data_IF_806565558117
#
_entry.id   IF_806565558117
#
_cell.length_a   1.000
_cell.length_b   1.000
_cell.length_c   1.000
_cell.angle_alpha   90.00
_cell.angle_beta   90.00
_cell.angle_gamma   90.00
#
_symmetry.space_group_name_H-M   'P 1'
#
loop_
_entity.id
_entity.type
_entity.pdbx_description
1 polymer ?
#
# COMPACT_ATOMS: atom_id res chain seq x y z
N UNK A 1 -36.11 9.21 10.37
CA UNK A 1 -36.03 9.29 8.54
C UNK A 1 -34.58 9.07 8.52
N UNK A 2 -34.18 8.16 7.49
CA UNK A 2 -32.78 8.40 7.19
C UNK A 2 -32.27 9.88 6.40
N UNK A 3 -31.41 10.53 6.85
CA UNK A 3 -30.95 11.86 6.52
C UNK A 3 -29.37 11.47 6.24
N UNK A 4 -28.58 12.37 4.82
CA UNK A 4 -27.75 12.61 4.95
C UNK A 4 -26.93 13.88 5.10
N UNK A 5 -25.45 13.60 5.77
CA UNK A 5 -24.93 15.31 6.32
C UNK A 5 -23.82 15.25 5.85
N UNK A 6 -23.06 16.30 4.45
CA UNK A 6 -21.91 15.88 4.41
C UNK A 6 -21.44 14.23 3.18
N UNK A 7 -22.20 14.91 1.92
CA UNK A 7 -22.38 13.58 1.06
C UNK A 7 -21.77 14.38 0.07
N UNK A 8 -21.10 13.53 -1.08
CA UNK A 8 -20.97 13.61 -2.34
C UNK A 8 -22.22 12.40 -3.18
N UNK A 9 -22.05 13.06 -4.55
CA UNK A 9 -22.80 12.68 -5.66
C UNK A 9 -22.04 12.13 -7.00
N UNK A 10 -21.21 11.46 -6.68
CA UNK A 10 -20.19 11.72 -8.08
C UNK A 10 -21.26 11.16 -9.53
N UNK A 11 -22.21 9.99 -9.41
CA UNK A 11 -22.41 9.27 -10.73
C UNK A 11 -24.03 8.60 -10.18
N UNK A 12 -24.45 8.07 -11.09
CA UNK A 12 -25.63 6.95 -11.06
C UNK A 12 -24.85 5.98 -10.34
N UNK A 13 -25.53 5.61 -8.99
CA UNK A 13 -25.23 4.17 -8.27
C UNK A 13 -23.89 4.36 -7.49
N UNK A 14 -23.73 5.95 -7.88
CA UNK A 14 -21.91 6.28 -7.10
C UNK A 14 -22.39 7.38 -5.82
N UNK A 15 -22.28 7.49 -4.91
CA UNK A 15 -22.49 8.32 -3.48
C UNK A 15 -21.54 7.45 -2.46
N UNK A 16 -21.47 9.18 -1.54
CA UNK A 16 -20.79 8.39 -0.08
C UNK A 16 -21.45 9.75 1.10
N UNK A 17 -21.59 9.28 2.15
CA UNK A 17 -22.01 10.36 2.91
C UNK A 17 -22.06 10.01 4.18
N UNK A 18 -22.41 11.00 4.98
CA UNK A 18 -22.69 10.53 6.81
C UNK A 18 -23.83 10.13 6.76
N UNK A 19 -24.60 9.00 6.88
CA UNK A 19 -25.95 8.23 6.99
C UNK A 19 -26.54 8.47 8.36
N UNK A 20 -27.45 9.15 8.67
CA UNK A 20 -28.10 9.06 10.53
C UNK A 20 -29.27 8.77 10.09
N UNK A 21 -29.48 7.35 10.95
CA UNK A 21 -31.19 6.84 10.79
C UNK A 21 -31.77 7.49 12.01
N UNK A 22 -31.57 8.48 13.11
CA UNK A 22 -32.08 8.58 14.09
C UNK A 22 -31.63 9.82 14.55
N UNK A 23 -32.63 10.82 14.77
CA UNK A 23 -32.42 12.01 15.55
C UNK A 23 -31.38 11.97 16.80
N UNK A 24 -30.93 11.41 17.21
CA UNK A 24 -30.46 10.94 18.48
C UNK A 24 -28.39 10.34 18.24
N UNK A 25 -28.61 10.13 16.85
CA UNK A 25 -27.40 9.61 16.25
C UNK A 25 -26.13 10.67 16.32
N UNK A 26 -25.65 10.68 16.95
CA UNK A 26 -24.40 11.79 17.06
C UNK A 26 -23.18 11.97 15.84
N UNK A 27 -22.60 10.87 15.91
CA UNK A 27 -21.42 10.56 14.54
C UNK A 27 -22.05 10.15 13.52
N UNK A 28 -23.17 9.35 13.11
CA UNK A 28 -22.92 9.25 11.74
C UNK A 28 -22.28 7.92 11.29
N UNK A 29 -23.08 7.36 10.35
CA UNK A 29 -22.34 5.87 9.42
C UNK A 29 -21.92 6.50 8.20
N UNK A 30 -20.69 6.35 7.82
CA UNK A 30 -20.05 6.47 6.55
C UNK A 30 -20.44 5.68 5.31
N UNK A 31 -21.93 6.15 4.93
CA UNK A 31 -22.62 4.66 4.07
C UNK A 31 -21.22 5.76 2.70
N UNK A 32 -20.79 4.01 1.67
CA UNK A 32 -20.51 4.56 0.46
C UNK A 32 -20.95 3.45 -0.10
N UNK A 33 -21.45 3.94 -1.74
CA UNK A 33 -22.54 3.39 -2.70
C UNK A 33 -21.82 3.64 -4.21
N UNK A 34 -21.03 1.88 -4.58
CA UNK A 34 -20.32 2.52 -5.60
C UNK A 34 -19.02 2.62 -5.96
N UNK A 35 -18.75 3.81 -5.15
CA UNK A 35 -17.07 4.65 -5.04
C UNK A 35 -16.06 3.21 -4.90
N UNK A 36 -14.81 3.60 -4.95
CA UNK A 36 -13.68 2.78 -4.83
C UNK A 36 -13.73 2.13 -3.23
N UNK A 37 -13.86 2.32 -2.10
CA UNK A 37 -13.94 2.43 -0.89
C UNK A 37 -14.17 1.33 -0.32
N UNK A 38 -15.65 0.76 -1.33
CA UNK A 38 -16.14 -0.83 -1.61
C UNK A 38 -15.94 -1.69 -2.52
N UNK A 39 -15.29 -1.14 -3.21
CA UNK A 39 -14.96 -1.75 -5.04
C UNK A 39 -13.55 -2.79 -4.11
N UNK A 40 -13.97 -4.16 -5.18
CA UNK A 40 -13.20 -5.14 -4.83
C UNK A 40 -12.17 -5.34 -5.74
N UNK A 41 -12.19 -4.46 -6.90
CA UNK A 41 -10.87 -4.57 -7.74
C UNK A 41 -10.19 -3.80 -7.92
N UNK A 42 -10.22 -2.45 -6.96
CA UNK A 42 -9.29 -1.65 -6.78
C UNK A 42 -8.49 -2.33 -5.35
N UNK A 43 -7.26 -1.84 -5.35
CA UNK A 43 -6.22 -2.38 -4.38
C UNK A 43 -6.10 -1.41 -2.92
N UNK A 44 -6.17 -1.98 -2.04
CA UNK A 44 -6.41 -1.50 -0.40
C UNK A 44 -6.15 0.07 -0.38
N UNK A 45 -5.10 0.77 -0.70
CA UNK A 45 -4.51 1.61 -0.75
C UNK A 45 -5.55 2.69 -1.20
N UNK A 46 -5.59 2.52 -1.90
CA UNK A 46 -6.98 3.53 -2.68
C UNK A 46 -7.98 3.62 -2.16
N UNK A 47 -8.81 2.56 -1.31
CA UNK A 47 -10.34 2.56 -0.27
C UNK A 47 -9.42 3.30 0.68
N UNK A 48 -8.30 2.90 1.38
CA UNK A 48 -8.09 3.80 2.66
C UNK A 48 -8.05 4.96 2.78
N UNK A 49 -7.14 5.75 1.35
CA UNK A 49 -6.81 6.92 1.04
C UNK A 49 -8.00 7.88 0.97
N UNK A 50 -9.13 7.11 -0.28
CA UNK A 50 -10.20 7.85 -0.30
C UNK A 50 -10.73 7.73 0.57
N UNK A 51 -11.03 6.78 1.66
CA UNK A 51 -12.31 6.81 3.16
C UNK A 51 -11.87 7.63 4.28
N UNK A 52 -10.24 8.09 4.53
CA UNK A 52 -10.33 8.84 5.14
C UNK A 52 -10.22 10.53 4.56
N UNK A 53 -9.64 10.30 3.05
CA UNK A 53 -10.00 11.65 2.68
C UNK A 53 -11.85 11.82 2.45
N UNK A 54 -12.58 11.15 2.55
CA UNK A 54 -13.67 11.39 2.63
C UNK A 54 -14.32 12.17 3.91
N UNK A 55 -14.22 11.42 4.79
CA UNK A 55 -14.14 11.99 6.13
C UNK A 55 -13.76 12.99 6.34
N UNK A 56 -12.72 13.41 6.29
CA UNK A 56 -12.30 15.09 6.36
C UNK A 56 -13.03 15.95 5.49
N UNK A 57 -12.96 15.13 4.12
CA UNK A 57 -13.91 16.43 3.45
C UNK A 57 -15.40 16.96 3.90
N UNK A 58 -16.09 15.88 4.48
CA UNK A 58 -17.22 15.95 5.24
C UNK A 58 -17.47 16.72 6.35
N UNK A 59 -16.10 16.61 6.98
CA UNK A 59 -16.06 17.12 8.30
C UNK A 59 -15.52 19.07 7.65
N UNK A 60 -15.09 18.81 7.12
CA UNK A 60 -14.68 20.53 6.16
C UNK A 60 -13.32 20.73 6.50
N UNK A 61 -12.37 19.60 7.26
CA UNK A 61 -11.30 19.84 7.70
C UNK A 61 -9.88 20.00 6.33
N UNK A 62 -10.17 21.31 6.04
CA UNK A 62 -8.85 21.39 4.47
C UNK A 62 -7.70 21.20 5.11
N UNK A 63 -6.96 21.64 5.94
CA UNK A 63 -5.95 21.53 6.89
C UNK A 63 -5.53 20.21 7.49
N UNK A 64 -6.19 19.29 7.94
CA UNK A 64 -5.79 17.86 7.80
C UNK A 64 -5.93 17.32 7.02
N UNK A 65 -6.84 17.19 6.06
CA UNK A 65 -6.69 16.74 4.17
C UNK A 65 -5.07 16.77 3.59
N UNK A 66 -5.03 18.28 3.37
CA UNK A 66 -3.58 18.26 3.19
C UNK A 66 -2.64 17.76 3.76
N UNK A 67 -2.65 18.30 5.00
CA UNK A 67 -1.73 17.38 6.14
C UNK A 67 -1.26 16.22 5.55
N UNK A 68 -2.57 15.04 6.02
CA UNK A 68 -2.70 13.79 5.36
C UNK A 68 -2.21 13.21 4.24
N UNK A 69 -2.66 14.10 2.92
CA UNK A 69 -2.28 13.34 1.76
C UNK A 69 -0.84 13.71 0.89
N UNK A 70 -0.38 14.48 1.44
CA UNK A 70 1.24 15.11 1.46
C UNK A 70 1.95 14.00 2.19
N UNK A 71 1.75 13.41 3.30
CA UNK A 71 2.50 12.73 4.24
C UNK A 71 2.23 11.17 3.72
N UNK A 72 0.89 10.71 3.42
CA UNK A 72 0.68 9.44 2.82
C UNK A 72 0.82 9.27 1.39
N UNK A 73 0.70 10.51 0.72
CA UNK A 73 1.73 9.90 -0.33
C UNK A 73 2.93 10.13 -0.58
N UNK A 74 3.96 10.72 0.39
CA UNK A 74 5.20 10.64 -0.27
C UNK A 74 5.81 9.59 0.65
N UNK A 75 4.81 8.75 1.55
CA UNK A 75 5.55 7.77 2.47
C UNK A 75 4.56 6.57 1.94
N UNK A 76 4.33 6.44 0.37
CA UNK A 76 3.35 5.51 0.18
C UNK A 76 4.76 4.26 -0.39
N UNK A 77 5.96 4.35 0.06
CA UNK A 77 6.93 3.17 -0.20
C UNK A 77 6.71 2.48 1.21
N UNK A 78 6.89 3.33 2.29
CA UNK A 78 6.81 2.36 3.58
C UNK A 78 5.48 2.23 3.83
N UNK A 79 4.51 1.63 3.17
CA UNK A 79 3.23 0.56 3.14
C UNK A 79 3.61 -0.66 2.76
N UNK A 80 2.65 -1.60 3.28
CA UNK A 80 3.00 -2.90 2.93
C UNK A 80 2.42 -3.42 1.21
N UNK A 81 3.08 -4.16 0.83
CA UNK A 81 3.10 -4.30 -0.62
C UNK A 81 2.24 -4.88 -0.38
N UNK A 82 0.84 -5.97 0.22
CA UNK A 82 -0.58 -5.71 0.32
C UNK A 82 -1.30 -4.75 0.11
N UNK A 83 -1.11 -3.77 0.59
CA UNK A 83 -2.06 -2.66 0.03
C UNK A 83 -2.51 -2.17 -1.16
N UNK A 84 -1.08 -2.44 -2.21
CA UNK A 84 -0.92 -2.32 -3.83
C UNK A 84 -1.62 -3.61 -4.75
N UNK A 85 -1.82 -4.81 -3.78
CA UNK A 85 -2.17 -5.81 -4.52
C UNK A 85 -3.65 -5.34 -5.33
N UNK A 86 -3.56 -5.61 -6.67
CA UNK A 86 -5.16 -5.58 -7.13
C UNK A 86 -5.34 -7.22 -7.42
N UNK A 87 -6.73 -7.34 -7.52
CA UNK A 87 -7.60 -8.85 -7.36
C UNK A 87 -8.61 -8.72 -8.42
N UNK A 88 -8.35 -8.69 -9.44
CA UNK A 88 -9.26 -9.15 -10.73
C UNK A 88 -9.97 -10.03 -10.99
N UNK A 89 -11.48 -9.97 -11.23
CA UNK A 89 -12.27 -11.56 -11.91
C UNK A 89 -11.44 -11.74 -13.22
N UNK A 90 -11.57 -12.72 -13.50
CA UNK A 90 -10.83 -13.52 -15.04
C UNK A 90 -12.13 -13.92 -15.58
N UNK A 91 -12.09 -13.31 -16.55
CA UNK A 91 -13.73 -13.54 -17.88
C UNK A 91 -13.40 -14.52 -18.74
N UNK A 92 -12.62 -15.22 -18.53
CA UNK A 92 -12.60 -16.48 -19.65
C UNK A 92 -12.00 -16.00 -21.10
N UNK A 93 -13.35 -15.18 -22.00
CA UNK A 93 -13.42 -14.49 -22.79
C UNK A 93 -12.45 -13.40 -23.24
N UNK A 94 -11.62 -12.94 -23.91
CA UNK A 94 -10.89 -11.83 -24.45
C UNK A 94 -10.59 -11.86 -25.87
N UNK A 95 -10.17 -10.79 -26.12
CA UNK A 95 -9.73 -10.38 -27.29
C UNK A 95 -8.48 -11.20 -27.62
N UNK A 96 -8.24 -11.59 -28.82
CA UNK A 96 -6.20 -12.11 -29.20
C UNK A 96 -5.53 -11.32 -28.73
N UNK A 97 -5.39 -9.63 -28.61
CA UNK A 97 -4.68 -8.52 -28.12
C UNK A 97 -4.77 -8.22 -26.77
N UNK A 98 -5.64 -8.65 -26.12
CA UNK A 98 -6.35 -7.98 -24.70
C UNK A 98 -4.78 -7.62 -24.11
N UNK A 99 -4.50 -6.56 -24.13
CA UNK A 99 -3.24 -6.38 -23.03
C UNK A 99 -4.11 -5.75 -21.19
N UNK A 100 -4.58 -7.45 -21.12
CA UNK A 100 -5.69 -7.23 -19.74
C UNK A 100 -4.97 -8.17 -18.73
N UNK A 101 -4.30 -7.21 -17.40
CA UNK A 101 -3.14 -7.37 -16.34
C UNK A 101 -3.59 -9.59 -16.06
N UNK A 102 -4.78 -9.60 -15.56
CA UNK A 102 -5.39 -10.73 -15.47
C UNK A 102 -5.35 -11.78 -15.94
N UNK A 103 -5.48 -11.54 -16.97
CA UNK A 103 -5.31 -12.22 -17.99
C UNK A 103 -3.90 -13.33 -18.33
N UNK A 104 -2.97 -11.89 -18.56
CA UNK A 104 -1.23 -11.98 -18.24
C UNK A 104 -0.55 -13.00 -17.48
N UNK A 105 -1.56 -12.86 -16.11
CA UNK A 105 -1.19 -13.17 -15.32
C UNK A 105 -1.26 -14.82 -15.21
N UNK A 106 -2.74 -15.20 -15.19
CA UNK A 106 -3.62 -16.44 -15.63
C UNK A 106 -2.28 -17.21 -16.44
N UNK A 107 -2.51 -16.68 -17.94
CA UNK A 107 -1.44 -17.20 -18.84
C UNK A 107 -0.13 -17.47 -18.76
N UNK A 108 0.44 -16.63 -17.65
CA UNK A 108 1.98 -16.51 -17.09
C UNK A 108 1.76 -18.08 -16.14
N UNK A 109 0.84 -18.40 -15.24
CA UNK A 109 0.67 -19.67 -14.05
C UNK A 109 0.71 -20.43 -14.69
N UNK A 110 -0.45 -20.69 -15.80
CA UNK A 110 -0.64 -21.91 -16.19
C UNK A 110 0.69 -22.93 -17.67
N UNK A 111 1.16 -21.68 -17.80
CA UNK A 111 1.92 -22.19 -18.46
C UNK A 111 3.35 -22.56 -17.52
N UNK A 112 3.52 -22.52 -16.46
CA UNK A 112 4.55 -22.35 -15.62
C UNK A 112 3.70 -23.61 -14.91
N UNK A 113 2.77 -24.06 -14.72
CA UNK A 113 2.28 -25.34 -14.55
C UNK A 113 0.83 -25.34 -14.43
N UNK A 114 0.38 -26.15 -15.77
CA UNK A 114 -0.91 -26.38 -16.17
C UNK A 114 -2.39 -26.88 -14.97
N UNK A 115 -1.51 -26.90 -13.70
CA UNK A 115 -2.86 -27.13 -12.92
C UNK A 115 -2.84 -26.37 -11.91
N UNK A 116 -2.48 -24.55 -12.49
CA UNK A 116 -2.83 -23.25 -11.57
C UNK A 116 -3.88 -22.61 -12.94
N UNK A 117 -4.66 -23.31 -13.92
CA UNK A 117 -5.56 -22.82 -14.41
C UNK A 117 -6.44 -22.40 -13.72
N UNK A 118 -6.35 -20.61 -14.42
CA UNK A 118 -7.27 -19.68 -13.56
C UNK A 118 -8.84 -19.81 -14.05
N UNK A 119 -9.88 -20.01 -13.29
CA UNK A 119 -11.59 -20.74 -13.82
C UNK A 119 -11.91 -19.47 -14.07
N UNK A 120 -13.11 -19.54 -14.59
CA UNK A 120 -13.78 -17.86 -14.96
C UNK A 120 -14.51 -17.67 -13.74
N UNK A 121 -14.84 -16.40 -13.31
CA UNK A 121 -15.13 -15.89 -11.92
C UNK A 121 -14.18 -16.14 -11.20
N UNK A 122 -13.00 -16.54 -11.47
CA UNK A 122 -11.69 -16.52 -10.52
C UNK A 122 -11.10 -15.04 -10.26
N UNK A 123 -10.95 -14.20 -9.10
CA UNK A 123 -10.18 -13.40 -8.96
C UNK A 123 -8.72 -13.55 -9.10
N UNK A 124 -7.72 -12.99 -10.12
CA UNK A 124 -6.51 -13.00 -10.25
C UNK A 124 -6.05 -11.84 -9.21
N UNK A 125 -5.03 -12.23 -8.57
CA UNK A 125 -4.55 -11.48 -7.68
C UNK A 125 -3.10 -10.53 -8.63
N UNK A 126 -2.80 -9.86 -8.48
CA UNK A 126 -1.39 -8.96 -9.02
C UNK A 126 -0.70 -7.65 -8.71
N UNK A 127 0.51 -7.21 -9.20
CA UNK A 127 0.95 -6.21 -8.30
C UNK A 127 1.93 -5.52 -9.88
N UNK A 128 1.65 -4.51 -9.96
CA UNK A 128 2.64 -3.28 -10.79
C UNK A 128 3.99 -2.87 -10.38
N UNK A 129 4.94 -3.02 -10.83
CA UNK A 129 6.18 -3.40 -10.31
C UNK A 129 6.97 -2.25 -11.99
N UNK A 130 8.07 -1.46 -10.94
CA UNK A 130 8.70 -0.38 -12.06
C UNK A 130 9.67 -1.44 -13.32
N UNK A 131 9.12 -0.66 -14.63
CA UNK A 131 9.82 -1.61 -15.43
C UNK A 131 11.01 -0.01 -16.30
N UNK A 132 11.70 -0.31 -17.22
CA UNK A 132 12.14 0.27 -18.01
C UNK A 132 12.23 1.49 -17.87
N UNK A 133 12.73 2.70 -18.39
CA UNK A 133 12.25 3.82 -19.43
C UNK A 133 11.36 3.25 -20.66
N UNK A 134 10.17 3.68 -20.85
CA UNK A 134 9.22 2.97 -22.15
C UNK A 134 8.51 1.97 -21.81
N UNK A 135 8.57 1.22 -20.59
CA UNK A 135 8.37 0.21 -20.27
C UNK A 135 6.61 0.40 -20.49
N UNK A 136 5.83 -0.86 -21.23
CA UNK A 136 4.16 -0.64 -20.83
C UNK A 136 3.78 -1.45 -19.77
N UNK A 137 3.08 -0.33 -18.93
CA UNK A 137 1.77 -0.63 -17.67
C UNK A 137 1.90 -2.40 -17.55
N UNK A 138 1.39 -3.20 -18.84
CA UNK A 138 0.72 -4.36 -19.27
C UNK A 138 2.27 -5.47 -18.95
N UNK A 139 3.28 -4.83 -19.54
CA UNK A 139 4.80 -5.53 -19.18
C UNK A 139 5.33 -5.65 -17.85
N UNK A 140 5.07 -4.34 -16.81
CA UNK A 140 5.29 -4.66 -15.69
C UNK A 140 4.17 -5.27 -14.56
N UNK A 141 3.33 -5.58 -14.65
CA UNK A 141 2.41 -6.88 -14.47
C UNK A 141 3.15 -7.78 -14.11
N UNK A 142 3.49 -8.24 -13.13
CA UNK A 142 3.77 -9.41 -11.83
C UNK A 142 2.69 -10.04 -11.14
N UNK A 143 2.97 -11.77 -10.92
CA UNK A 143 1.65 -12.23 -10.52
C UNK A 143 2.72 -12.31 -8.77
N UNK A 144 1.91 -12.58 -8.18
CA UNK A 144 2.54 -12.94 -6.92
C UNK A 144 3.70 -13.37 -6.14
N UNK A 145 3.53 -14.77 -6.76
CA UNK A 145 4.76 -15.25 -6.72
C UNK A 145 5.77 -14.48 -7.22
N UNK A 146 5.72 -14.64 -8.42
CA UNK A 146 6.78 -13.57 -9.28
C UNK A 146 7.63 -12.35 -8.50
N UNK A 147 6.65 -11.79 -8.04
CA UNK A 147 7.08 -10.47 -7.21
C UNK A 147 7.97 -11.05 -5.99
N UNK A 148 7.02 -12.07 -5.46
CA UNK A 148 8.20 -12.18 -3.94
C UNK A 148 9.18 -13.22 -4.00
N UNK A 149 9.50 -13.96 -5.49
CA UNK A 149 10.52 -14.75 -5.84
C UNK A 149 11.57 -13.58 -6.44
N UNK A 150 11.54 -12.83 -6.84
CA UNK A 150 12.50 -11.30 -7.43
C UNK A 150 12.56 -9.87 -6.67
N UNK A 151 13.40 -10.00 -5.43
CA UNK A 151 13.55 -8.76 -4.38
C UNK A 151 13.97 -7.51 -5.29
N UNK A 152 14.88 -7.54 -6.20
CA UNK A 152 14.83 -6.35 -6.81
C UNK A 152 13.79 -5.40 -7.66
N UNK A 153 12.58 -6.81 -7.56
CA UNK A 153 11.44 -5.68 -8.16
C UNK A 153 10.98 -4.93 -7.52
N UNK A 154 10.91 -3.35 -7.89
CA UNK A 154 10.16 -2.36 -6.81
C UNK A 154 8.58 -2.22 -7.46
N UNK A 155 7.79 -1.68 -6.36
CA UNK A 155 6.56 -1.42 -6.79
C UNK A 155 6.21 -0.04 -7.26
N UNK A 156 5.66 0.25 -8.26
CA UNK A 156 5.44 0.97 -9.19
C UNK A 156 4.76 2.50 -8.52
N UNK A 157 5.03 2.95 -7.47
CA UNK A 157 4.18 3.82 -6.20
C UNK A 157 3.81 5.20 -7.07
N UNK A 158 4.51 5.93 -8.25
CA UNK A 158 4.13 6.87 -9.19
C UNK A 158 2.86 6.35 -9.84
N UNK A 159 2.54 5.34 -10.99
CA UNK A 159 1.75 4.53 -11.24
C UNK A 159 0.65 4.86 -10.39
N UNK A 160 0.50 4.04 -9.29
CA UNK A 160 -0.52 3.86 -8.48
C UNK A 160 -0.99 5.18 -7.68
N UNK A 161 -0.06 5.98 -7.77
CA UNK A 161 -1.09 7.62 -7.17
C UNK A 161 -1.61 8.52 -8.44
N UNK A 162 -0.77 8.08 -9.48
CA UNK A 162 -1.47 8.99 -10.69
C UNK A 162 -2.43 8.26 -11.52
N UNK A 163 -2.56 6.78 -11.36
CA UNK A 163 -3.51 6.44 -12.24
C UNK A 163 -4.64 5.74 -11.06
N UNK A 164 -4.45 5.90 -9.87
CA UNK A 164 -5.63 5.08 -9.01
C UNK A 164 -6.13 5.66 -8.09
N UNK A 165 -4.65 6.53 -7.20
CA UNK A 165 -5.35 7.21 -6.23
C UNK A 165 -5.94 8.53 -6.14
N UNK A 166 -5.09 9.28 -7.01
CA UNK A 166 -5.17 11.09 -7.86
C UNK A 166 -6.57 10.91 -8.44
N UNK A 167 -7.49 10.21 -9.13
CA UNK A 167 -7.89 9.90 -9.86
C UNK A 167 -9.54 9.42 -8.90
N UNK A 168 -9.68 8.95 -8.08
CA UNK A 168 -10.29 8.62 -7.24
C UNK A 168 -10.74 9.86 -6.07
N UNK A 169 -9.38 10.30 -6.02
CA UNK A 169 -9.62 11.58 -5.06
C UNK A 169 -10.48 12.49 -5.84
N UNK A 170 -10.18 12.91 -7.64
CA UNK A 170 -10.48 13.64 -7.81
C UNK A 170 -11.82 13.79 -8.69
N UNK A 171 -12.74 12.48 -8.64
CA UNK A 171 -14.09 12.31 -8.52
C UNK A 171 -14.74 12.70 -7.61
N UNK A 172 -14.14 13.11 -6.39
CA UNK A 172 -14.77 13.70 -5.34
C UNK A 172 -14.44 15.14 -5.10
N UNK A 173 -13.13 15.59 -5.71
CA UNK A 173 -12.92 17.38 -5.29
C UNK A 173 -13.13 17.54 -6.26
N UNK A 174 -13.60 17.09 -7.34
CA UNK A 174 -13.66 17.89 -9.13
C UNK A 174 -14.94 18.91 -8.84
N UNK A 175 -16.01 18.39 -7.41
CA UNK A 175 -17.33 18.62 -7.42
C UNK A 175 -16.63 20.20 -6.66
N UNK A 176 -15.88 20.14 -6.05
CA UNK A 176 -15.55 21.19 -5.22
C UNK A 176 -14.34 22.49 -5.57
N UNK A 177 -14.53 23.20 -4.76
CA UNK A 177 -13.10 24.23 -6.00
C UNK A 177 -11.91 23.79 -5.54
N UNK A 178 -11.47 22.87 -5.36
CA UNK A 178 -10.21 22.08 -4.84
C UNK A 178 -9.61 21.57 -5.82
N UNK A 179 -8.38 21.78 -6.13
CA UNK A 179 -7.32 20.64 -7.40
C UNK A 179 -6.01 20.32 -6.15
N UNK A 180 -6.55 19.18 -6.57
CA UNK A 180 -4.95 18.05 -5.83
C UNK A 180 -3.82 18.27 -7.23
N UNK A 181 -2.69 18.54 -6.68
CA UNK A 181 -1.60 18.61 -7.51
C UNK A 181 -0.85 18.12 -6.44
N UNK A 182 -0.30 16.57 -6.98
CA UNK A 182 0.48 16.25 -6.46
C UNK A 182 1.94 15.41 -7.55
N UNK A 183 3.04 15.67 -7.20
CA UNK A 183 4.35 15.33 -7.88
C UNK A 183 5.49 14.25 -6.76
N UNK A 184 5.67 13.64 -7.86
CA UNK A 184 6.47 12.90 -7.26
C UNK A 184 7.69 13.36 -6.92
N UNK A 185 8.31 13.28 -5.89
CA UNK A 185 9.46 14.37 -5.81
C UNK A 185 10.60 13.28 -6.22
N UNK A 186 11.68 13.74 -6.54
CA UNK A 186 13.12 13.12 -7.24
C UNK A 186 13.66 12.48 -6.59
N UNK A 187 13.42 12.74 -5.18
CA UNK A 187 14.40 11.53 -4.54
C UNK A 187 13.21 10.95 -3.51
N UNK A 188 14.01 10.06 -2.58
CA UNK A 188 13.36 9.60 -1.58
C UNK A 188 13.47 10.46 -0.27
N UNK A 189 12.64 10.05 0.44
CA UNK A 189 12.03 11.18 1.48
C UNK A 189 13.09 10.71 2.82
N UNK A 190 13.55 11.17 3.47
CA UNK A 190 14.12 10.90 4.89
C UNK A 190 13.30 9.95 6.19
N UNK A 191 13.51 8.71 6.39
CA UNK A 191 13.31 7.73 7.05
C UNK A 191 12.43 8.43 8.22
N UNK A 192 12.86 9.59 8.82
CA UNK A 192 12.54 10.48 9.69
C UNK A 192 10.85 11.00 9.63
N UNK A 193 9.57 10.33 10.47
CA UNK A 193 8.76 11.14 10.47
C UNK A 193 8.50 12.36 10.62
N UNK A 194 8.06 13.05 9.70
CA UNK A 194 8.41 14.56 10.17
C UNK A 194 9.20 15.64 9.15
N UNK A 195 10.59 14.90 8.95
CA UNK A 195 11.77 15.23 8.22
C UNK A 195 10.96 15.10 6.28
N UNK A 196 10.85 16.38 6.20
CA UNK A 196 10.77 16.49 4.75
C UNK A 196 11.82 16.93 3.61
N UNK A 197 12.82 16.11 4.40
CA UNK A 197 14.78 16.59 3.45
C UNK A 197 14.00 15.25 2.24
N UNK A 198 14.42 15.97 0.80
CA UNK A 198 14.44 15.03 -0.33
C UNK A 198 15.59 14.88 -0.25
N UNK A 199 16.04 13.19 -0.57
CA UNK A 199 17.22 12.98 -1.03
C UNK A 199 17.52 12.41 -0.02
N UNK A 200 17.38 11.80 1.00
CA UNK A 200 17.77 10.94 2.48
C UNK A 200 17.68 10.04 2.33
N UNK A 201 18.60 8.85 1.53
CA UNK A 201 18.27 7.63 1.38
C UNK A 201 19.36 6.70 2.55
N UNK A 202 18.47 6.31 3.41
CA UNK A 202 17.40 6.56 4.40
C UNK A 202 17.61 7.68 5.22
N UNK A 203 18.76 8.19 5.19
CA UNK A 203 18.94 9.50 6.15
C UNK A 203 19.22 10.25 4.83
N UNK A 204 19.08 12.26 6.13
CA UNK A 204 19.25 13.74 5.60
C UNK A 204 20.96 13.66 6.65
N UNK A 205 21.72 14.30 6.00
CA UNK A 205 22.56 14.75 6.94
C UNK A 205 23.03 15.00 8.38
N UNK A 206 21.18 15.60 8.97
CA UNK A 206 20.45 16.23 10.24
C UNK A 206 20.23 14.58 11.03
N UNK A 207 19.45 14.03 9.94
CA UNK A 207 18.58 12.89 10.79
C UNK A 207 19.72 11.58 11.33
N UNK A 208 20.98 11.49 10.22
CA UNK A 208 21.79 10.71 10.82
C UNK A 208 22.39 10.92 11.77
N UNK A 209 22.94 12.12 12.72
CA UNK A 209 23.45 12.39 13.76
C UNK A 209 22.44 12.32 15.35
N UNK A 210 21.29 12.32 14.84
CA UNK A 210 20.18 12.32 16.56
C UNK A 210 20.15 11.10 16.86
N UNK A 211 20.21 10.52 18.47
CA UNK A 211 19.94 9.45 18.85
C UNK A 211 18.59 9.13 18.88
N UNK A 212 17.35 10.07 18.70
CA UNK A 212 16.14 9.95 18.43
C UNK A 212 15.73 9.55 17.21
N UNK A 213 15.91 9.57 16.41
CA UNK A 213 15.97 8.69 15.11
C UNK A 213 16.35 7.76 14.93
N UNK A 214 17.61 7.03 15.32
CA UNK A 214 17.98 6.42 15.71
C UNK A 214 16.53 5.21 16.37
N UNK A 215 16.65 5.96 17.17
CA UNK A 215 15.37 4.56 18.62
C UNK A 215 14.25 5.07 17.72
N UNK A 216 14.20 5.57 17.07
CA UNK A 216 12.95 5.92 15.95
C UNK A 216 13.34 4.33 15.36
N UNK A 217 14.06 4.07 14.40
CA UNK A 217 14.64 3.05 13.42
C UNK A 217 14.77 2.04 14.15
N UNK A 218 15.24 1.37 15.21
CA UNK A 218 15.42 0.34 15.96
C UNK A 218 13.95 0.02 16.68
N UNK A 219 13.31 1.03 17.29
CA UNK A 219 11.83 0.73 17.55
C UNK A 219 10.74 0.53 16.22
N UNK A 220 10.95 0.72 15.00
CA UNK A 220 9.99 0.32 13.67
C UNK A 220 10.79 -1.22 13.05
N UNK A 221 12.09 -1.24 13.42
CA UNK A 221 12.32 -2.38 13.21
C UNK A 221 12.04 -3.70 14.11
N UNK A 222 12.07 -3.14 15.48
CA UNK A 222 11.51 -3.94 16.27
C UNK A 222 10.25 -4.36 16.57
N UNK A 223 9.03 -3.58 15.60
CA UNK A 223 7.44 -3.90 15.36
C UNK A 223 7.66 -4.57 13.98
N UNK A 224 8.55 -4.56 13.24
CA UNK A 224 8.42 -5.53 12.35
C UNK A 224 9.09 -6.42 12.46
N UNK A 225 9.89 -6.97 13.21
CA UNK A 225 10.12 -8.24 14.01
C UNK A 225 9.69 -9.34 14.81
N UNK A 226 8.49 -8.18 15.59
CA UNK A 226 7.08 -8.67 16.25
C UNK A 226 6.32 -9.02 15.45
N UNK A 227 5.90 -8.41 14.04
CA UNK A 227 5.12 -9.15 12.96
C UNK A 227 5.27 -9.84 12.10
N UNK A 228 6.85 -10.26 12.41
CA UNK A 228 7.58 -11.49 11.58
C UNK A 228 7.20 -12.55 12.62
N UNK A 229 7.33 -12.50 14.09
CA UNK A 229 7.37 -13.67 14.77
C UNK A 229 5.94 -13.99 15.19
N UNK A 230 5.16 -13.20 14.98
CA UNK A 230 3.69 -13.46 14.80
C UNK A 230 3.23 -14.30 13.49
N UNK A 231 3.48 -13.73 13.01
CA UNK A 231 3.24 -14.70 11.38
C UNK A 231 4.36 -15.62 11.32
N UNK A 232 5.18 -16.22 12.06
CA UNK A 232 5.86 -17.50 11.75
C UNK A 232 4.78 -18.49 12.58
N UNK A 233 4.43 -17.60 14.01
CA UNK A 233 3.51 -18.60 14.91
C UNK A 233 2.02 -19.12 14.41
N UNK A 234 1.59 -18.10 13.52
CA UNK A 234 0.73 -18.29 12.36
C UNK A 234 0.25 -19.17 11.36
N UNK A 235 2.13 -19.96 11.03
CA UNK A 235 2.20 -20.82 9.91
C UNK A 235 2.60 -21.88 10.58
N UNK A 236 1.69 -23.14 10.56
CA UNK A 236 1.95 -24.65 10.51
C UNK A 236 3.00 -25.00 10.26
N UNK A 237 3.64 -24.87 9.31
CA UNK A 237 4.97 -25.41 8.73
C UNK A 237 6.21 -24.75 9.24
N UNK A 238 5.96 -22.95 9.64
CA UNK A 238 6.82 -22.69 10.38
C UNK A 238 7.05 -23.38 11.51
N UNK A 239 6.11 -23.64 12.50
CA UNK A 239 6.02 -23.71 13.97
C UNK A 239 6.90 -25.94 14.02
N UNK A 240 7.23 -26.41 12.80
CA UNK A 240 7.58 -27.78 12.83
C UNK A 240 9.25 -27.82 12.23
N UNK A 241 9.37 -26.69 12.23
CA UNK A 241 11.38 -26.57 11.34
C UNK A 241 11.87 -25.81 12.23
N UNK A 242 13.17 -25.83 12.96
CA UNK A 242 13.82 -24.29 13.22
C UNK A 242 14.52 -23.64 12.18
N UNK A 243 14.38 -24.19 10.97
CA UNK A 243 14.67 -22.99 9.75
C UNK A 243 13.41 -23.08 8.60
N UNK A 244 12.56 -22.65 8.61
CA UNK A 244 11.54 -22.63 7.74
C UNK A 244 12.35 -21.96 6.12
N UNK A 245 12.10 -22.56 5.32
CA UNK A 245 12.93 -22.27 3.58
C UNK A 245 11.97 -20.75 3.26
N UNK A 246 12.76 -19.96 3.69
CA UNK A 246 12.18 -18.90 3.74
C UNK A 246 11.06 -18.35 2.34
N UNK A 247 11.50 -18.83 1.59
CA UNK A 247 11.18 -18.95 -0.04
C UNK A 247 9.90 -20.14 -0.65
N UNK A 248 9.71 -20.73 0.50
CA UNK A 248 8.56 -21.59 0.46
C UNK A 248 7.05 -21.05 1.39
N UNK A 249 7.40 -20.44 2.32
CA UNK A 249 6.62 -19.62 2.97
C UNK A 249 5.38 -19.35 2.90
N UNK A 250 4.31 -19.50 2.70
CA UNK A 250 2.93 -19.22 1.64
C UNK A 250 2.45 -18.02 2.63
N UNK A 251 3.28 -17.21 3.64
CA UNK A 251 2.67 -16.52 5.03
C UNK A 251 2.64 -15.30 4.27
N UNK A 252 1.68 -14.21 3.43
CA UNK A 252 2.31 -12.89 2.78
C UNK A 252 2.30 -11.83 3.31
N UNK A 253 2.30 -11.89 4.63
CA UNK A 253 2.83 -10.84 5.97
C UNK A 253 4.09 -11.09 6.15
N UNK A 254 5.00 -12.11 5.78
CA UNK A 254 6.48 -12.03 5.81
C UNK A 254 7.05 -11.61 4.33
N UNK A 255 6.62 -11.50 3.41
CA UNK A 255 7.88 -10.77 2.93
C UNK A 255 7.79 -9.59 2.50
N UNK A 256 6.24 -8.91 2.59
CA UNK A 256 6.28 -7.39 2.63
C UNK A 256 6.85 -6.52 3.67
N UNK A 257 7.57 -7.61 5.09
CA UNK A 257 8.75 -6.84 5.72
C UNK A 257 10.08 -6.61 5.02
N UNK A 258 9.92 -7.67 3.97
CA UNK A 258 11.37 -7.78 3.41
C UNK A 258 11.89 -6.88 2.69
N UNK A 259 10.94 -5.81 2.63
CA UNK A 259 11.45 -4.77 1.19
C UNK A 259 11.12 -3.17 1.66
N UNK A 260 11.07 -3.44 3.30
CA UNK A 260 11.01 -2.24 4.21
C UNK A 260 12.28 -1.37 3.92
N UNK A 261 12.32 -0.30 3.96
CA UNK A 261 13.80 0.85 4.13
C UNK A 261 13.83 0.49 5.65
N UNK A 262 13.51 0.05 6.46
CA UNK A 262 13.52 -0.09 8.29
C UNK A 262 15.04 -0.39 8.54
N UNK A 263 15.13 -1.71 7.70
CA UNK A 263 16.38 -2.63 7.94
C UNK A 263 17.49 -1.92 7.49
N UNK A 264 17.00 -1.29 6.52
CA UNK A 264 18.53 -0.41 6.06
C UNK A 264 18.58 1.27 6.45
N UNK A 265 17.67 1.47 7.22
CA UNK A 265 17.63 3.11 8.14
C UNK A 265 18.60 2.30 9.18
N UNK A 266 18.41 1.23 10.28
CA UNK A 266 19.26 1.04 11.24
C UNK A 266 20.38 0.87 10.72
N UNK A 267 20.69 -0.11 9.49
CA UNK A 267 22.06 -0.43 8.97
C UNK A 267 23.16 1.00 9.03
N UNK A 268 22.59 1.91 8.29
CA UNK A 268 23.19 2.71 7.60
C UNK A 268 23.13 4.27 8.74
N UNK A 269 22.59 3.99 9.69
CA UNK A 269 22.68 5.13 10.78
C UNK A 269 24.09 5.67 11.27
N UNK A 270 24.58 6.42 11.80
CA UNK A 270 25.95 6.74 11.94
C UNK A 270 26.11 5.86 13.09
N UNK A 271 25.09 6.00 14.41
CA UNK A 271 25.03 5.80 15.63
C UNK A 271 25.38 4.26 15.72
N UNK A 272 25.01 3.17 14.42
CA UNK A 272 24.84 1.90 14.64
C UNK A 272 26.40 1.31 14.47
N UNK A 273 26.48 0.32 15.56
CA UNK A 273 27.88 -0.08 16.00
C UNK A 273 27.94 -1.70 15.52
N UNK A 274 27.67 -1.85 14.22
CA UNK A 274 27.56 -3.60 13.88
C UNK A 274 27.14 -4.62 15.25
N UNK A 275 26.56 -4.40 15.61
CA UNK A 275 26.07 -5.19 17.12
C UNK A 275 24.65 -5.40 16.95
N UNK A 276 23.74 -6.71 16.87
CA UNK A 276 22.26 -6.71 17.31
C UNK A 276 22.00 -5.51 17.65
N UNK A 277 21.02 -4.57 17.45
CA UNK A 277 20.58 -3.70 18.17
C UNK A 277 19.51 -3.96 19.23
N UNK A 278 19.24 -5.03 18.60
CA UNK A 278 17.84 -5.69 19.77
C UNK A 278 18.00 -6.16 20.93
N UNK A 279 19.53 -6.51 21.04
CA UNK A 279 20.32 -7.35 22.51
C UNK A 279 20.75 -6.02 23.23
N UNK A 280 20.49 -4.67 22.87
CA UNK A 280 21.13 -3.39 23.31
C UNK A 280 19.29 -2.97 24.37
N UNK A 281 18.67 -3.32 23.89
CA UNK A 281 17.22 -3.05 24.73
C UNK A 281 17.00 -4.14 26.10
N UNK A 282 17.82 -5.14 26.19
CA UNK A 282 17.58 -5.97 27.16
C UNK A 282 18.19 -5.76 28.74
N UNK A 283 18.66 -4.56 28.51
CA UNK A 283 19.45 -3.75 29.92
C UNK A 283 18.88 -2.27 29.86
N UNK A 284 17.98 -1.76 30.39
CA UNK A 284 17.92 -0.71 31.24
C UNK A 284 16.05 -0.36 31.39
#
# INVERSE_FOLDING_TARGET
MLVYIGCVLETKKRYAGWMYESEDDVEGQLDAKGIETIRRDTCMVVANVLERSLKLIFTQNWRALSAYLNTKLSRLEDLPYTDFVFSKEFRGHYAENAAVPQLKVAMRLAADNPAHITLVGERVPYIVTQGPPDATVISCVRSLPDFLADQRLQIHYTYYAHVHILPALRRVTDLLPVTICWRADVGTHCFTPGCLTIGGNPWCAACSEFGSTFRYAITSLAREERLRAVARIACSRCQERSCCNMELCQNHIWNGLARTRTQRAVTSHRLYSGYNPLNLMAFQ
#
